data_IF_126156053842
#
_entry.id   IF_126156053842
#
_cell.length_a   1.000
_cell.length_b   1.000
_cell.length_c   1.000
_cell.angle_alpha   90.00
_cell.angle_beta   90.00
_cell.angle_gamma   90.00
#
_symmetry.space_group_name_H-M   'P 1'
#
loop_
_entity.id
_entity.type
_entity.pdbx_description
1 polymer ?
#
# COMPACT_ATOMS: atom_id res chain seq x y z
N UNK A 1 8.92 -9.25 -2.55
CA UNK A 1 9.09 -8.61 -1.30
C UNK A 1 10.47 -7.57 -1.49
N UNK A 2 11.45 -7.69 -1.30
CA UNK A 2 12.24 -7.46 -0.86
C UNK A 2 13.04 -6.17 -1.71
N UNK A 3 12.29 -6.41 -2.69
CA UNK A 3 12.90 -4.63 -4.05
C UNK A 3 11.73 -3.72 -3.57
N UNK A 4 10.95 -4.12 -3.01
CA UNK A 4 9.38 -3.21 -2.96
C UNK A 4 9.99 -2.49 -1.22
N UNK A 5 10.56 -3.48 -0.89
CA UNK A 5 11.05 -2.83 1.11
C UNK A 5 12.30 -2.50 0.75
N UNK A 6 13.17 -2.17 -0.18
CA UNK A 6 14.41 -1.40 -0.08
C UNK A 6 13.55 0.02 -0.88
N UNK A 7 12.74 -0.24 -2.16
CA UNK A 7 12.31 0.75 -2.88
C UNK A 7 11.34 2.14 -1.48
N UNK A 8 10.48 1.26 -1.23
CA UNK A 8 9.74 2.38 -0.03
C UNK A 8 10.89 2.62 1.02
N UNK A 9 11.99 1.92 1.46
CA UNK A 9 12.85 2.72 2.62
C UNK A 9 13.55 3.90 2.09
N UNK A 10 14.35 3.61 0.74
CA UNK A 10 14.91 4.66 -0.11
C UNK A 10 13.80 5.72 -0.07
N UNK A 11 12.54 5.54 -0.29
CA UNK A 11 11.17 6.68 -0.56
C UNK A 11 11.27 7.78 0.69
N UNK A 12 10.75 7.08 1.89
CA UNK A 12 10.94 7.59 3.28
C UNK A 12 12.40 7.92 3.38
N UNK A 13 13.31 7.59 3.13
CA UNK A 13 14.82 8.61 3.59
C UNK A 13 14.96 9.99 2.58
N UNK A 14 14.80 9.54 1.57
CA UNK A 14 14.91 11.12 0.27
C UNK A 14 13.72 11.91 0.56
N UNK A 15 12.60 11.50 1.11
CA UNK A 15 10.87 12.27 1.18
C UNK A 15 11.11 13.91 1.71
N UNK A 16 10.74 14.36 1.13
CA UNK A 16 10.94 16.37 1.40
C UNK A 16 9.39 16.94 2.45
N UNK A 17 8.49 15.57 2.00
CA UNK A 17 7.14 16.36 2.31
C UNK A 17 6.99 15.30 3.36
N UNK A 18 5.61 16.12 4.13
CA UNK A 18 5.04 15.19 5.28
C UNK A 18 4.06 13.83 4.92
N UNK A 19 3.99 13.55 3.91
CA UNK A 19 2.72 12.90 3.11
C UNK A 19 3.79 11.03 3.86
N UNK A 20 2.53 10.54 4.27
CA UNK A 20 3.06 8.69 4.87
C UNK A 20 3.62 8.32 3.45
N UNK A 21 4.47 7.44 3.30
CA UNK A 21 4.97 6.43 2.39
C UNK A 21 4.95 4.81 3.18
N UNK A 22 3.87 4.64 2.68
CA UNK A 22 3.70 3.21 3.24
C UNK A 22 3.62 1.68 2.18
N UNK A 23 4.20 1.00 2.38
CA UNK A 23 4.27 -0.80 1.90
C UNK A 23 3.30 -1.83 2.42
N UNK A 24 2.18 -2.01 1.84
CA UNK A 24 1.43 -3.47 2.40
C UNK A 24 2.40 -4.14 1.57
N UNK A 25 2.65 -5.47 2.38
CA UNK A 25 3.17 -6.67 1.31
C UNK A 25 2.10 -8.06 2.27
N UNK A 26 1.48 -8.45 1.23
CA UNK A 26 0.43 -9.77 1.62
C UNK A 26 1.45 -11.05 1.87
N UNK A 27 1.68 -11.85 3.15
CA UNK A 27 2.29 -12.65 3.13
C UNK A 27 1.62 -13.94 2.44
N UNK A 28 0.72 -13.96 2.33
CA UNK A 28 -0.44 -15.23 1.88
C UNK A 28 -0.44 -15.45 0.42
N UNK A 29 -0.20 -14.34 -0.29
CA UNK A 29 -1.01 -14.04 -1.92
C UNK A 29 0.52 -14.39 -2.61
N UNK A 30 0.26 -14.47 -3.63
CA UNK A 30 1.21 -14.92 -5.06
C UNK A 30 1.40 -13.37 -6.37
N UNK A 31 1.52 -13.48 -7.02
CA UNK A 31 2.08 -12.79 -7.48
C UNK A 31 0.82 -12.15 -8.38
N UNK A 32 -0.65 -12.75 -8.38
CA UNK A 32 -1.89 -12.32 -8.55
C UNK A 32 -2.87 -11.84 -7.72
N UNK A 33 -2.16 -11.73 -6.43
CA UNK A 33 -2.78 -11.10 -5.19
C UNK A 33 -3.52 -12.42 -4.46
N UNK A 34 -4.36 -12.01 -3.21
CA UNK A 34 -4.94 -12.93 -2.74
C UNK A 34 -6.37 -13.80 -3.60
N UNK A 35 -6.40 -15.10 -3.55
CA UNK A 35 -7.29 -15.38 -4.32
C UNK A 35 -8.64 -15.88 -3.62
N UNK A 36 -9.57 -15.45 -4.47
CA UNK A 36 -11.35 -14.88 -3.50
C UNK A 36 -11.94 -14.25 -4.33
N UNK A 37 -13.25 -14.61 -4.62
CA UNK A 37 -14.19 -13.44 -5.57
C UNK A 37 -13.94 -12.28 -4.75
N UNK A 38 -14.29 -12.07 -3.53
CA UNK A 38 -14.32 -10.93 -3.04
C UNK A 38 -12.74 -10.62 -2.18
N UNK A 39 -11.60 -11.27 -2.00
CA UNK A 39 -10.28 -11.08 -1.69
C UNK A 39 -9.91 -9.64 -2.51
N UNK A 40 -9.96 -9.44 -3.68
CA UNK A 40 -9.44 -7.87 -4.43
C UNK A 40 -10.18 -6.97 -4.22
N UNK A 41 -11.35 -6.83 -3.43
CA UNK A 41 -12.15 -5.76 -2.72
C UNK A 41 -11.71 -5.45 -1.79
N UNK A 42 -11.05 -6.33 -0.87
CA UNK A 42 -10.40 -5.55 0.33
C UNK A 42 -9.32 -4.55 -0.09
N UNK A 43 -8.16 -5.66 -0.85
CA UNK A 43 -6.99 -4.15 -1.51
C UNK A 43 -7.72 -2.79 -2.13
N UNK A 44 -8.59 -2.96 -2.84
CA UNK A 44 -9.36 -1.93 -3.67
C UNK A 44 -9.73 -0.90 -2.15
N UNK A 45 -10.39 -1.36 -1.36
CA UNK A 45 -11.34 -0.55 -0.19
C UNK A 45 -9.97 -0.46 0.56
N UNK A 46 -8.79 -1.35 1.01
CA UNK A 46 -7.84 -0.16 1.71
C UNK A 46 -7.04 1.07 0.58
N UNK A 47 -6.86 0.67 -0.72
CA UNK A 47 -6.28 1.47 -1.59
C UNK A 47 -6.99 2.81 -1.28
N UNK A 48 -8.18 2.76 -1.47
CA UNK A 48 -9.45 4.05 -1.43
C UNK A 48 -9.46 4.82 0.37
N UNK A 49 -9.35 4.21 0.79
CA UNK A 49 -9.17 4.04 2.43
C UNK A 49 -7.73 5.28 2.94
N UNK A 50 -6.97 4.49 2.07
CA UNK A 50 -5.99 5.30 2.40
C UNK A 50 -5.53 6.85 1.46
N UNK A 51 -6.32 6.83 0.38
CA UNK A 51 -6.65 8.16 -0.70
C UNK A 51 -7.85 8.84 -0.11
N UNK A 52 -8.49 8.72 0.61
CA UNK A 52 -9.62 9.38 1.21
C UNK A 52 -8.75 10.36 2.57
N UNK A 53 -8.14 9.64 3.85
CA UNK A 53 -7.37 9.99 4.65
C UNK A 53 -6.51 10.73 4.29
N UNK A 54 -5.25 10.80 2.79
CA UNK A 54 -5.10 11.72 2.86
C UNK A 54 -5.27 12.98 2.08
N UNK A 55 -6.25 12.84 1.54
CA UNK A 55 -7.33 14.07 0.73
C UNK A 55 -7.96 14.77 1.97
N UNK A 56 -7.90 14.65 3.21
CA UNK A 56 -8.14 15.08 4.30
C UNK A 56 -9.92 15.51 4.12
N UNK A 57 -10.82 14.32 3.67
CA UNK A 57 -11.66 14.11 3.55
C UNK A 57 -12.11 13.84 5.10
N UNK A 58 -12.50 14.93 6.06
CA UNK A 58 -13.12 15.06 7.48
C UNK A 58 -14.17 14.11 7.32
#
# INVERSE_FOLDING_TARGET
>A
YWEPAKWAARLRHRSTGSNPVLLKTDMTAGHGGASGRFARFRDTALEHAFLIKLAELK
#
